data_IF_561707575050
#
_entry.id   IF_561707575050
#
_cell.length_a   1.000
_cell.length_b   1.000
_cell.length_c   1.000
_cell.angle_alpha   90.00
_cell.angle_beta   90.00
_cell.angle_gamma   90.00
#
_symmetry.space_group_name_H-M   'P 1'
#
loop_
_entity.id
_entity.type
_entity.pdbx_description
1 polymer ?
#
# COMPACT_ATOMS: atom_id res chain seq x y z
N UNK A 1 38.66 32.13 -7.03
CA UNK A 1 39.91 32.40 -5.88
C UNK A 1 41.12 32.08 -5.86
N UNK A 2 41.47 30.66 -5.76
CA UNK A 2 42.58 30.05 -5.90
C UNK A 2 43.40 30.22 -6.94
N UNK A 3 43.01 30.36 -8.42
CA UNK A 3 43.53 31.03 -9.25
C UNK A 3 43.87 32.26 -9.20
N UNK A 4 43.17 33.34 -8.59
CA UNK A 4 43.38 34.57 -8.83
C UNK A 4 44.42 34.97 -7.37
N UNK A 5 44.33 34.45 -6.12
CA UNK A 5 45.81 34.04 -5.49
C UNK A 5 46.67 33.47 -5.87
N UNK A 6 46.75 32.90 -7.03
CA UNK A 6 48.01 32.59 -7.64
C UNK A 6 48.41 33.44 -8.62
N UNK A 7 47.93 34.22 -9.65
CA UNK A 7 47.97 35.29 -10.03
C UNK A 7 48.72 36.38 -9.52
N UNK A 8 47.51 36.52 -8.26
CA UNK A 8 48.43 37.83 -7.63
C UNK A 8 49.63 37.70 -6.96
N UNK A 9 50.14 36.54 -6.54
CA UNK A 9 51.39 35.91 -6.14
C UNK A 9 52.22 36.38 -7.23
N UNK A 10 52.12 35.98 -7.94
CA UNK A 10 53.11 35.89 -9.55
C UNK A 10 53.17 37.70 -9.98
N UNK A 11 52.65 38.75 -9.45
CA UNK A 11 52.72 39.99 -9.92
C UNK A 11 53.35 41.13 -8.50
N UNK A 12 53.93 40.91 -7.92
CA UNK A 12 54.14 41.75 -7.02
C UNK A 12 55.68 41.65 -6.76
N UNK A 13 56.92 42.24 -6.89
CA UNK A 13 57.93 42.53 -6.65
C UNK A 13 58.13 43.16 -5.28
N UNK A 14 58.26 42.22 -4.15
CA UNK A 14 57.99 42.70 -2.47
C UNK A 14 57.11 42.16 -1.76
N UNK A 15 58.17 41.69 -0.56
CA UNK A 15 57.99 40.85 0.30
C UNK A 15 57.58 39.44 0.45
N UNK A 16 58.57 38.58 0.96
CA UNK A 16 58.53 37.14 1.15
C UNK A 16 58.10 36.14 0.31
N UNK A 17 58.41 35.04 -0.11
CA UNK A 17 58.13 34.51 -1.32
C UNK A 17 57.51 33.08 -0.44
N UNK A 18 55.90 32.92 -0.51
CA UNK A 18 54.94 31.98 -0.12
C UNK A 18 55.56 30.80 -1.02
N UNK A 19 56.73 29.74 -0.51
CA UNK A 19 57.29 28.62 -1.21
C UNK A 19 55.77 27.57 -1.45
N UNK A 20 55.68 28.39 -2.55
CA UNK A 20 54.93 27.09 -3.20
C UNK A 20 55.35 25.44 -3.41
N UNK A 21 55.07 25.00 -2.93
CA UNK A 21 55.38 23.42 -2.54
C UNK A 21 55.01 22.80 -3.66
N UNK A 22 55.35 22.38 -4.78
CA UNK A 22 54.81 21.59 -5.59
C UNK A 22 54.70 19.94 -5.01
N UNK A 23 53.08 19.64 -4.49
CA UNK A 23 53.41 17.98 -4.15
C UNK A 23 52.50 16.70 -5.12
N UNK A 24 52.56 16.34 -5.45
CA UNK A 24 51.55 14.65 -6.32
C UNK A 24 50.69 14.58 -5.03
N UNK A 25 49.67 14.83 -4.91
CA UNK A 25 48.23 14.43 -4.45
C UNK A 25 47.40 13.07 -5.55
N UNK A 26 47.44 12.48 -4.07
CA UNK A 26 46.09 11.09 -5.27
C UNK A 26 44.27 11.76 -4.76
N UNK A 27 43.98 12.26 -5.61
CA UNK A 27 42.36 12.18 -5.60
C UNK A 27 41.64 11.52 -6.42
N UNK A 28 40.67 11.43 -5.86
CA UNK A 28 39.31 10.56 -6.65
C UNK A 28 38.96 11.51 -8.18
N UNK A 29 38.11 10.85 -9.23
CA UNK A 29 38.06 11.39 -10.25
C UNK A 29 36.62 12.48 -9.88
N UNK A 30 36.00 12.61 -9.08
CA UNK A 30 34.83 13.23 -8.74
C UNK A 30 35.04 14.62 -7.84
N UNK A 31 36.38 14.80 -7.99
CA UNK A 31 37.15 15.93 -7.15
C UNK A 31 37.11 16.89 -8.58
N UNK A 32 37.41 16.49 -9.87
CA UNK A 32 37.61 17.18 -10.63
C UNK A 32 36.64 18.14 -11.34
N UNK A 33 36.83 19.31 -11.46
CA UNK A 33 35.63 20.07 -11.82
C UNK A 33 36.04 20.58 -12.97
N UNK A 34 36.94 19.92 -14.18
CA UNK A 34 37.65 20.33 -15.09
C UNK A 34 38.61 20.36 -15.88
N UNK A 35 39.34 19.40 -17.44
CA UNK A 35 40.13 19.42 -17.75
C UNK A 35 40.53 20.34 -19.15
N UNK A 36 41.49 21.20 -19.05
CA UNK A 36 41.69 21.93 -19.86
C UNK A 36 42.61 21.43 -21.51
N UNK A 37 42.83 21.98 -22.35
CA UNK A 37 43.64 21.56 -23.75
C UNK A 37 45.50 21.58 -23.43
N UNK A 38 45.37 22.29 -21.85
CA UNK A 38 47.03 23.26 -22.39
C UNK A 38 47.44 21.76 -21.45
N UNK A 39 48.82 21.83 -21.94
CA UNK A 39 49.71 20.63 -20.87
C UNK A 39 51.11 21.27 -20.94
N UNK A 40 51.22 20.80 -19.82
CA UNK A 40 52.51 20.97 -18.90
C UNK A 40 53.65 20.41 -19.11
N UNK A 41 54.93 20.06 -19.79
CA UNK A 41 55.97 19.13 -19.78
C UNK A 41 56.51 18.64 -18.08
N UNK A 42 56.12 17.42 -18.06
CA UNK A 42 56.74 16.65 -16.70
C UNK A 42 58.01 16.12 -17.12
N UNK A 43 59.03 16.43 -16.17
CA UNK A 43 60.00 15.33 -16.48
C UNK A 43 59.80 13.60 -16.53
N UNK A 44 60.44 12.96 -16.93
CA UNK A 44 60.57 11.84 -16.69
C UNK A 44 60.53 10.85 -15.68
N UNK A 45 61.66 11.02 -14.64
CA UNK A 45 62.08 11.01 -13.73
C UNK A 45 61.86 11.90 -12.39
N UNK A 46 61.79 11.25 -11.07
CA UNK A 46 61.51 11.75 -10.02
C UNK A 46 61.87 13.22 -9.75
N UNK A 47 60.85 14.04 -9.40
CA UNK A 47 60.54 15.69 -8.94
C UNK A 47 61.69 15.90 -8.10
N UNK A 48 62.96 16.48 -8.90
CA UNK A 48 63.96 16.99 -7.86
C UNK A 48 63.15 18.58 -7.46
N UNK A 49 64.03 19.19 -6.56
CA UNK A 49 63.42 20.79 -6.30
C UNK A 49 63.86 21.52 -7.20
N UNK A 50 64.78 21.48 -8.31
CA UNK A 50 64.82 22.60 -9.74
C UNK A 50 63.81 22.26 -10.78
N UNK A 51 62.90 20.91 -10.55
CA UNK A 51 61.87 20.60 -11.73
C UNK A 51 60.98 21.11 -11.38
N UNK A 52 60.30 21.20 -9.99
CA UNK A 52 59.54 21.97 -9.30
C UNK A 52 59.30 23.59 -9.45
N UNK A 53 60.72 24.35 -9.48
CA UNK A 53 60.38 25.58 -9.65
C UNK A 53 59.99 25.89 -11.12
N UNK A 54 60.42 24.60 -12.01
CA UNK A 54 60.19 25.19 -13.37
C UNK A 54 58.70 24.56 -13.81
N UNK A 55 58.44 23.60 -13.16
CA UNK A 55 56.68 23.60 -13.18
C UNK A 55 55.44 24.84 -13.11
N UNK A 56 56.75 25.21 -11.90
CA UNK A 56 55.48 26.27 -11.06
C UNK A 56 55.63 27.69 -11.78
N UNK A 57 57.03 27.86 -12.40
CA UNK A 57 56.98 29.04 -13.30
C UNK A 57 56.22 29.05 -14.42
N UNK A 58 56.45 27.88 -15.46
CA UNK A 58 55.23 27.06 -16.58
C UNK A 58 54.12 27.72 -15.78
N UNK A 59 53.28 26.60 -15.21
CA UNK A 59 52.30 27.13 -14.03
C UNK A 59 51.69 28.20 -14.10
N UNK A 60 52.69 29.43 -13.43
CA UNK A 60 52.11 30.44 -13.31
C UNK A 60 52.33 31.14 -14.80
N UNK A 61 52.79 30.98 -15.59
CA UNK A 61 52.94 32.05 -16.68
C UNK A 61 51.75 31.30 -17.71
N UNK A 62 51.69 29.83 -17.43
CA UNK A 62 49.96 29.64 -18.25
C UNK A 62 48.99 30.39 -18.12
N UNK A 63 49.24 30.72 -16.21
CA UNK A 63 47.66 31.29 -15.75
C UNK A 63 47.81 32.70 -16.10
N UNK A 64 49.20 33.43 -16.54
CA UNK A 64 49.02 34.61 -16.83
C UNK A 64 48.25 34.76 -18.18
N UNK A 65 48.86 33.67 -18.81
CA UNK A 65 48.76 33.75 -20.64
C UNK A 65 47.03 33.55 -20.48
N UNK A 66 46.57 32.62 -19.82
CA UNK A 66 45.21 32.25 -19.66
C UNK A 66 44.37 33.66 -19.40
N UNK A 67 44.73 34.46 -18.35
CA UNK A 67 44.31 35.90 -17.90
C UNK A 67 43.85 36.78 -18.82
N UNK A 68 45.19 36.61 -20.33
CA UNK A 68 45.24 37.49 -21.33
C UNK A 68 44.22 37.14 -22.40
N UNK A 69 44.33 35.65 -22.89
CA UNK A 69 43.53 34.85 -23.49
C UNK A 69 42.70 34.06 -22.71
N UNK A 70 41.20 34.17 -22.51
CA UNK A 70 40.63 32.83 -21.64
C UNK A 70 40.35 31.53 -22.48
N UNK A 71 40.55 31.75 -23.52
CA UNK A 71 40.16 30.37 -24.36
C UNK A 71 41.39 29.25 -24.19
N UNK A 72 42.43 29.50 -23.36
CA UNK A 72 43.39 28.97 -23.42
C UNK A 72 43.43 27.80 -21.69
N UNK A 73 42.62 28.64 -21.01
CA UNK A 73 42.33 27.20 -19.94
C UNK A 73 41.03 27.48 -20.17
N UNK A 74 40.35 27.28 -21.21
CA UNK A 74 38.67 26.74 -21.18
C UNK A 74 38.92 24.98 -21.24
N UNK A 75 37.83 24.40 -20.56
CA UNK A 75 37.73 23.23 -20.36
C UNK A 75 37.21 22.48 -21.54
N UNK A 76 37.85 21.37 -22.02
CA UNK A 76 37.75 20.42 -22.76
C UNK A 76 36.11 20.38 -23.21
N UNK A 77 35.67 20.76 -24.51
CA UNK A 77 34.48 20.46 -24.77
C UNK A 77 33.84 18.83 -24.50
N UNK A 78 33.26 18.13 -23.97
CA UNK A 78 32.83 16.68 -24.40
C UNK A 78 32.84 16.32 -25.49
N UNK A 79 32.02 17.09 -26.25
CA UNK A 79 31.60 16.47 -27.77
C UNK A 79 32.64 16.60 -28.68
N UNK A 80 32.75 18.36 -28.57
CA UNK A 80 34.05 18.52 -29.62
C UNK A 80 35.12 18.20 -29.18
N UNK A 81 36.01 17.86 -27.97
CA UNK A 81 36.90 17.25 -27.75
C UNK A 81 37.27 16.46 -27.24
N UNK A 82 36.41 15.85 -26.17
CA UNK A 82 36.30 14.03 -26.06
C UNK A 82 35.81 12.92 -26.68
N UNK A 83 34.94 14.11 -28.23
CA UNK A 83 34.43 12.96 -29.49
C UNK A 83 33.23 12.18 -28.28
N UNK A 84 32.58 12.99 -27.34
CA UNK A 84 31.25 12.16 -26.66
C UNK A 84 30.02 12.06 -27.63
N UNK A 85 29.75 11.44 -28.10
CA UNK A 85 28.17 12.00 -29.07
C UNK A 85 27.04 12.07 -27.91
N UNK A 86 26.76 11.34 -27.29
CA UNK A 86 26.09 11.41 -26.45
C UNK A 86 25.63 12.70 -25.06
N UNK A 87 26.76 13.24 -25.43
CA UNK A 87 27.09 14.53 -24.36
C UNK A 87 26.50 15.85 -25.55
N UNK A 88 26.42 15.72 -26.74
CA UNK A 88 26.08 16.63 -27.93
C UNK A 88 24.85 17.13 -26.78
N UNK A 89 23.71 16.50 -27.01
CA UNK A 89 22.63 16.99 -26.66
C UNK A 89 22.80 18.14 -25.58
N UNK A 90 23.56 17.41 -24.31
CA UNK A 90 23.44 18.25 -23.31
C UNK A 90 24.22 19.55 -23.34
N UNK A 91 25.27 19.71 -24.45
CA UNK A 91 25.66 20.76 -24.71
C UNK A 91 25.11 21.87 -25.20
N UNK A 92 24.18 21.25 -26.28
CA UNK A 92 23.36 22.57 -26.72
C UNK A 92 22.18 22.66 -25.95
N UNK A 93 21.76 21.83 -25.05
CA UNK A 93 20.78 22.83 -24.06
C UNK A 93 21.52 23.51 -22.78
N UNK A 94 22.77 23.30 -22.23
CA UNK A 94 23.65 24.15 -21.87
C UNK A 94 23.65 25.60 -22.28
N UNK A 95 23.75 25.77 -23.53
CA UNK A 95 24.84 26.84 -24.42
C UNK A 95 23.14 27.65 -24.70
N UNK A 96 22.07 27.00 -24.48
CA UNK A 96 20.66 27.64 -24.91
C UNK A 96 20.24 27.96 -23.43
N UNK A 97 20.68 27.37 -22.46
CA UNK A 97 20.19 28.09 -21.02
C UNK A 97 20.97 29.11 -20.67
N UNK A 98 22.52 29.15 -20.86
CA UNK A 98 23.17 29.94 -20.98
C UNK A 98 22.92 31.27 -21.76
N UNK A 99 22.31 30.73 -22.67
CA UNK A 99 21.91 32.35 -23.78
C UNK A 99 20.59 32.74 -23.04
N UNK A 100 19.69 32.35 -22.43
CA UNK A 100 18.30 32.58 -22.01
C UNK A 100 18.39 32.67 -20.47
N UNK A 101 19.63 32.70 -19.76
CA UNK A 101 20.41 33.57 -18.79
C UNK A 101 20.96 34.79 -18.79
N UNK A 102 21.42 34.95 -19.68
CA UNK A 102 21.88 36.04 -20.42
C UNK A 102 21.34 37.17 -20.96
N UNK A 103 19.54 37.28 -20.94
CA UNK A 103 18.55 37.78 -21.63
C UNK A 103 18.72 39.17 -20.64
N UNK A 104 18.18 39.88 -21.92
CA UNK A 104 18.25 41.66 -20.63
C UNK A 104 17.47 41.67 -19.92
N UNK A 105 16.09 40.91 -19.81
CA UNK A 105 15.35 41.03 -18.53
C UNK A 105 15.46 39.78 -17.61
N UNK A 106 16.09 38.66 -17.78
CA UNK A 106 17.12 38.25 -16.35
C UNK A 106 18.13 38.87 -15.90
N UNK A 107 18.53 39.69 -16.99
CA UNK A 107 20.11 40.45 -16.22
C UNK A 107 19.66 41.15 -15.36
N UNK A 108 18.09 42.12 -15.73
CA UNK A 108 17.42 43.55 -15.24
C UNK A 108 16.73 43.19 -13.91
N UNK A 109 16.25 42.05 -13.79
CA UNK A 109 15.43 41.42 -12.84
C UNK A 109 16.92 40.94 -11.74
N UNK A 110 17.96 40.83 -12.11
CA UNK A 110 18.97 40.23 -11.20
C UNK A 110 19.39 41.29 -10.43
N UNK A 111 19.98 42.74 -11.27
CA UNK A 111 20.33 43.49 -10.87
C UNK A 111 19.67 44.44 -9.74
N UNK A 112 17.99 44.28 -9.97
CA UNK A 112 17.38 44.87 -9.40
C UNK A 112 17.01 44.40 -8.01
N UNK A 113 17.17 43.37 -7.91
CA UNK A 113 16.82 42.67 -6.53
C UNK A 113 17.62 41.80 -5.84
N UNK A 114 18.75 41.53 -6.55
CA UNK A 114 19.97 40.75 -6.32
C UNK A 114 19.61 39.19 -6.29
N UNK A 115 20.76 38.62 -6.72
CA UNK A 115 20.35 36.80 -6.98
C UNK A 115 20.26 36.35 -5.62
N UNK A 116 20.92 36.72 -4.29
CA UNK A 116 20.30 36.09 -3.37
C UNK A 116 18.83 36.18 -3.09
N UNK A 117 18.41 37.37 -3.03
CA UNK A 117 17.06 37.67 -2.22
C UNK A 117 16.42 37.11 -3.30
N UNK A 118 16.50 37.37 -4.62
CA UNK A 118 15.53 36.66 -5.89
C UNK A 118 15.80 35.00 -5.44
N UNK A 119 16.82 34.37 -5.32
CA UNK A 119 16.91 32.97 -4.96
C UNK A 119 15.92 32.38 -3.71
N UNK A 120 15.62 33.34 -2.43
CA UNK A 120 15.24 33.15 -1.06
C UNK A 120 13.76 33.52 -2.04
N UNK A 121 12.91 34.22 -2.49
CA UNK A 121 11.78 34.99 -3.11
C UNK A 121 11.38 33.25 -3.81
N UNK A 122 12.16 32.97 -4.74
CA UNK A 122 11.87 31.61 -5.38
C UNK A 122 11.36 30.33 -4.44
N UNK A 123 12.73 30.15 -3.63
CA UNK A 123 12.44 28.85 -3.07
C UNK A 123 11.11 29.00 -2.03
N UNK A 124 11.26 30.14 -1.34
CA UNK A 124 9.72 30.74 -0.50
C UNK A 124 8.71 30.08 -0.97
N UNK A 125 8.71 30.80 -2.66
CA UNK A 125 7.19 30.90 -3.72
C UNK A 125 7.11 29.33 -3.86
N UNK A 126 8.12 28.31 -4.34
CA UNK A 126 8.25 26.48 -4.35
C UNK A 126 7.08 26.48 -3.29
N UNK A 127 8.17 26.51 -2.38
CA UNK A 127 7.79 25.93 -0.71
C UNK A 127 5.72 25.99 -0.25
N UNK A 128 5.33 27.66 -0.47
CA UNK A 128 4.20 27.91 -0.51
C UNK A 128 2.80 27.36 -2.02
N UNK A 129 3.81 27.08 -3.04
CA UNK A 129 2.95 26.66 -3.79
C UNK A 129 2.80 24.91 -3.71
N UNK A 130 4.09 24.27 -2.92
CA UNK A 130 4.64 23.32 -2.91
C UNK A 130 2.69 22.76 -1.37
N UNK A 131 2.74 23.87 -0.77
CA UNK A 131 2.12 23.39 0.46
C UNK A 131 0.67 23.85 0.10
N UNK A 132 0.21 24.68 -0.77
CA UNK A 132 -1.17 25.33 -1.42
C UNK A 132 -1.64 23.83 -2.07
N UNK A 133 -0.55 23.23 -2.92
CA UNK A 133 -1.25 22.00 -3.75
C UNK A 133 -1.64 21.01 -2.81
N UNK A 134 -0.72 20.43 -1.71
CA UNK A 134 -0.79 19.39 -0.26
C UNK A 134 -2.20 20.18 0.24
N UNK A 135 -2.73 20.92 1.02
CA UNK A 135 -4.07 21.59 1.07
C UNK A 135 -5.34 21.32 0.65
N UNK A 136 -4.70 21.69 -0.70
CA UNK A 136 -5.72 21.56 -1.62
C UNK A 136 -6.35 20.27 -2.10
N UNK A 137 -4.98 18.99 -1.93
CA UNK A 137 -5.18 17.79 -2.01
C UNK A 137 -6.04 17.23 -0.97
N UNK A 138 -5.71 17.55 0.79
CA UNK A 138 -6.30 17.28 1.78
C UNK A 138 -7.55 18.01 2.01
N UNK A 139 -7.97 18.87 1.42
CA UNK A 139 -9.05 19.87 1.31
C UNK A 139 -10.45 18.67 0.68
N UNK A 140 -9.45 18.58 -0.57
CA UNK A 140 -10.55 17.49 -1.57
C UNK A 140 -10.82 16.23 -1.03
N UNK A 141 -9.91 15.39 0.23
CA UNK A 141 -9.96 14.43 0.48
C UNK A 141 -11.21 14.04 1.96
N UNK A 142 -11.27 15.59 2.47
CA UNK A 142 -12.00 15.90 3.73
C UNK A 142 -13.31 16.39 3.12
N UNK A 143 -13.29 16.57 1.99
CA UNK A 143 -14.92 17.06 1.42
C UNK A 143 -15.35 16.14 1.02
N UNK A 144 -14.77 15.10 0.17
CA UNK A 144 -15.17 13.63 -0.51
C UNK A 144 -16.16 12.68 0.93
N UNK A 145 -17.18 12.82 0.13
CA UNK A 145 -18.01 11.64 1.35
C UNK A 145 -17.18 10.54 1.27
N UNK A 146 -16.49 10.48 2.24
CA UNK A 146 -15.34 9.10 2.14
C UNK A 146 -16.10 8.01 1.48
N UNK A 147 -17.53 7.51 1.90
CA UNK A 147 -18.28 6.64 1.87
C UNK A 147 -18.72 6.27 0.17
N UNK A 148 -19.15 7.27 -0.12
CA UNK A 148 -19.87 7.67 -1.59
C UNK A 148 -19.50 6.75 -2.23
N UNK A 149 -18.31 6.25 -2.92
CA UNK A 149 -18.07 5.39 -4.08
C UNK A 149 -17.95 3.74 -3.66
N UNK A 150 -17.89 3.54 -2.32
CA UNK A 150 -17.76 2.51 -1.54
C UNK A 150 -19.19 2.22 -1.48
N UNK A 151 -20.24 2.72 -0.92
CA UNK A 151 -21.62 2.80 -0.93
C UNK A 151 -22.40 2.44 -2.11
N UNK A 152 -21.56 3.42 -3.27
CA UNK A 152 -22.53 3.01 -4.99
C UNK A 152 -21.96 1.48 -5.34
N UNK A 153 -20.74 1.10 -5.03
CA UNK A 153 -19.87 -0.19 -5.21
C UNK A 153 -21.04 -1.47 -4.50
N UNK A 154 -20.81 -1.24 -3.03
CA UNK A 154 -22.16 -2.01 -2.96
C UNK A 154 -23.76 -2.25 -2.64
N UNK A 155 -24.11 -1.26 -3.21
CA UNK A 155 -25.00 -1.00 -3.82
C UNK A 155 -25.61 -1.71 -4.91
N UNK A 156 -23.92 -1.88 -5.81
CA UNK A 156 -24.58 -2.11 -7.20
C UNK A 156 -24.71 -4.29 -6.59
N UNK A 157 -23.53 -4.44 -6.29
CA UNK A 157 -23.54 -6.20 -5.31
C UNK A 157 -25.16 -6.23 -4.79
N UNK A 158 -25.96 -5.42 -4.18
CA UNK A 158 -27.38 -5.56 -3.52
C UNK A 158 -28.44 -6.08 -4.84
N UNK A 159 -27.75 -5.30 -5.78
CA UNK A 159 -29.01 -5.04 -6.86
C UNK A 159 -28.19 -6.45 -7.76
N UNK A 160 -26.99 -6.95 -7.82
CA UNK A 160 -26.99 -8.05 -8.49
C UNK A 160 -27.31 -9.45 -8.14
N UNK A 161 -27.07 -9.63 -6.92
CA UNK A 161 -27.46 -10.27 -5.76
C UNK A 161 -28.95 -10.52 -5.81
N UNK A 162 -29.85 -9.43 -6.11
CA UNK A 162 -31.19 -9.30 -5.89
C UNK A 162 -31.60 -8.89 -4.61
N UNK A 163 -30.85 -8.59 -3.97
CA UNK A 163 -31.31 -8.05 -2.35
C UNK A 163 -32.37 -6.73 -2.48
N UNK A 164 -32.17 -5.77 -3.35
CA UNK A 164 -32.56 -4.37 -3.88
C UNK A 164 -33.19 -4.48 -5.23
N UNK A 165 -33.62 -3.87 -5.85
CA UNK A 165 -34.23 -3.71 -7.57
C UNK A 165 -33.15 -2.10 -7.84
N UNK A 166 -33.56 -1.79 -9.08
CA UNK A 166 -32.61 -0.96 -9.84
C UNK A 166 -33.69 0.21 -9.05
N UNK A 167 -34.90 -0.07 -8.74
CA UNK A 167 -35.72 1.76 -7.66
C UNK A 167 -34.52 1.74 -6.13
N UNK A 168 -33.65 0.73 -5.65
CA UNK A 168 -32.99 0.58 -4.45
C UNK A 168 -34.39 0.43 -3.18
N UNK A 169 -35.17 -0.49 -3.65
CA UNK A 169 -36.24 -0.78 -3.14
C UNK A 169 -35.85 -2.06 -2.77
N UNK A 170 -35.97 -2.82 -1.30
CA UNK A 170 -35.37 -3.71 -0.85
C UNK A 170 -36.95 -5.05 -1.17
N UNK A 171 -35.66 -6.22 -0.99
CA UNK A 171 -36.82 -7.56 -1.53
C UNK A 171 -36.63 -8.26 -1.03
N UNK A 172 -37.52 -9.44 -0.99
CA UNK A 172 -37.63 -10.21 0.29
C UNK A 172 -36.48 -10.75 0.75
N UNK A 173 -35.62 -11.14 -0.55
CA UNK A 173 -34.28 -11.78 0.19
C UNK A 173 -33.62 -10.51 0.97
N UNK A 174 -33.67 -9.26 0.39
CA UNK A 174 -33.18 -7.95 1.58
C UNK A 174 -34.02 -8.15 2.76
N UNK A 175 -34.99 -8.47 2.69
CA UNK A 175 -35.86 -8.74 4.30
C UNK A 175 -34.80 -9.80 5.46
N UNK A 176 -35.18 -11.05 4.66
CA UNK A 176 -34.59 -11.80 5.73
C UNK A 176 -32.36 -11.34 5.78
N UNK A 177 -32.15 -11.06 4.93
CA UNK A 177 -30.51 -10.47 5.12
C UNK A 177 -30.63 -9.40 6.62
N UNK A 178 -31.51 -8.47 6.55
CA UNK A 178 -31.64 -7.70 7.46
C UNK A 178 -31.68 -8.36 9.27
N UNK A 179 -31.99 -9.41 9.27
CA UNK A 179 -32.40 -10.49 10.46
C UNK A 179 -31.08 -10.99 10.25
N UNK A 180 -30.18 -10.89 9.86
CA UNK A 180 -28.70 -12.10 10.10
C UNK A 180 -28.11 -10.24 10.56
N UNK A 181 -27.74 -10.91 11.83
CA UNK A 181 -26.36 -9.41 12.39
C UNK A 181 -24.97 -10.79 13.01
N UNK A 182 -25.85 -11.72 13.35
CA UNK A 182 -24.44 -12.92 14.29
C UNK A 182 -23.36 -13.02 12.75
N UNK A 183 -23.33 -13.18 11.80
CA UNK A 183 -23.15 -13.80 10.71
C UNK A 183 -22.84 -13.27 9.42
N UNK A 184 -21.77 -13.09 8.33
CA UNK A 184 -22.01 -13.01 7.09
C UNK A 184 -23.18 -12.71 6.32
N UNK A 185 -24.33 -12.13 6.55
CA UNK A 185 -25.59 -11.84 5.99
C UNK A 185 -26.11 -12.19 4.41
N UNK A 186 -24.98 -11.72 3.91
CA UNK A 186 -24.86 -12.68 2.38
C UNK A 186 -24.70 -14.20 2.05
N UNK A 187 -24.11 -14.07 2.76
CA UNK A 187 -23.75 -15.89 2.85
C UNK A 187 -24.59 -17.04 3.54
N UNK A 188 -24.72 -16.01 4.28
CA UNK A 188 -25.80 -17.18 5.06
C UNK A 188 -27.53 -17.21 4.03
N UNK A 189 -28.32 -15.56 3.79
CA UNK A 189 -29.14 -15.91 3.73
C UNK A 189 -29.11 -16.41 2.07
N UNK A 190 -27.78 -16.19 0.97
CA UNK A 190 -27.74 -17.25 -0.16
C UNK A 190 -27.53 -18.32 -0.01
N UNK A 191 -27.29 -19.08 0.71
CA UNK A 191 -27.13 -20.65 1.35
C UNK A 191 -28.69 -20.87 2.13
N UNK A 192 -28.99 -20.23 2.76
CA UNK A 192 -30.04 -20.74 3.60
C UNK A 192 -31.56 -20.97 2.45
N UNK A 193 -31.16 -20.57 1.76
CA UNK A 193 -32.83 -19.80 0.93
C UNK A 193 -32.64 -20.79 -0.43
N UNK A 194 -31.77 -21.86 -0.33
CA UNK A 194 -31.18 -22.87 -1.60
C UNK A 194 -32.27 -23.78 -1.11
N UNK A 195 -33.02 -24.64 -1.84
CA UNK A 195 -33.63 -25.72 -2.06
C UNK A 195 -33.57 -26.87 -1.16
N UNK A 196 -31.66 -27.32 -1.51
CA UNK A 196 -31.28 -28.54 -0.78
C UNK A 196 -31.31 -28.46 0.74
N UNK A 197 -31.44 -27.24 1.58
CA UNK A 197 -31.65 -26.74 2.96
C UNK A 197 -32.52 -27.94 3.59
N UNK A 198 -33.80 -27.99 2.95
CA UNK A 198 -34.99 -28.39 3.42
C UNK A 198 -34.86 -30.02 3.66
N UNK A 199 -33.77 -30.39 2.63
CA UNK A 199 -33.79 -32.12 2.54
C UNK A 199 -32.40 -32.71 3.85
N UNK A 200 -31.62 -31.56 4.36
CA UNK A 200 -30.84 -31.84 5.27
C UNK A 200 -31.85 -32.41 6.75
N UNK A 201 -30.97 -33.24 8.00
CA UNK A 201 -31.71 -33.25 9.21
C UNK A 201 -30.92 -31.58 9.68
N UNK A 202 -32.22 -31.48 11.03
CA UNK A 202 -31.80 -30.42 11.59
C UNK A 202 -29.92 -30.39 12.33
N UNK A 203 -30.14 -31.26 12.90
CA UNK A 203 -28.54 -31.76 13.15
C UNK A 203 -27.73 -30.86 12.35
N UNK A 204 -27.77 -31.46 11.21
CA UNK A 204 -26.56 -31.01 10.06
C UNK A 204 -26.77 -29.54 9.54
N UNK A 205 -28.06 -28.91 9.87
CA UNK A 205 -28.27 -27.39 9.53
C UNK A 205 -27.74 -26.69 10.41
N UNK A 206 -28.17 -27.24 11.98
CA UNK A 206 -26.80 -26.71 13.25
C UNK A 206 -25.38 -26.82 12.55
N UNK A 207 -25.15 -27.76 12.11
CA UNK A 207 -23.94 -27.86 11.99
C UNK A 207 -23.37 -27.40 11.25
N UNK A 208 -23.99 -27.34 10.04
CA UNK A 208 -23.36 -26.22 8.95
C UNK A 208 -23.67 -24.53 8.99
N UNK A 209 -24.51 -24.43 10.32
CA UNK A 209 -24.90 -23.08 10.31
C UNK A 209 -23.58 -22.54 11.26
N UNK A 210 -22.41 -23.83 11.92
CA UNK A 210 -21.24 -23.13 12.46
C UNK A 210 -20.39 -22.52 12.03
N UNK A 211 -20.98 -22.90 10.67
CA UNK A 211 -19.57 -21.78 9.91
C UNK A 211 -19.45 -20.85 9.95
N UNK A 212 -20.33 -20.55 9.92
CA UNK A 212 -20.71 -18.90 10.34
C UNK A 212 -20.13 -17.85 11.81
N UNK A 213 -19.93 -19.13 12.41
CA UNK A 213 -19.56 -18.46 13.85
C UNK A 213 -18.07 -19.19 14.38
N UNK A 214 -17.29 -19.90 13.72
CA UNK A 214 -16.11 -20.66 13.83
C UNK A 214 -15.01 -19.53 14.15
N UNK A 215 -14.18 -18.98 15.24
CA UNK A 215 -13.31 -18.41 15.50
C UNK A 215 -11.97 -19.13 16.20
N UNK A 216 -12.16 -20.67 16.64
CA UNK A 216 -11.25 -21.43 16.50
C UNK A 216 -10.44 -22.00 15.65
N UNK A 217 -9.07 -22.60 16.18
CA UNK A 217 -8.84 -23.94 14.57
C UNK A 217 -7.87 -25.05 15.65
N UNK A 218 -8.64 -25.91 15.07
CA UNK A 218 -8.29 -27.40 15.34
C UNK A 218 -8.75 -28.26 14.95
N UNK A 219 -7.78 -29.43 14.53
CA UNK A 219 -7.37 -30.37 13.63
C UNK A 219 -8.97 -31.51 13.84
N UNK A 220 -9.96 -31.43 12.82
CA UNK A 220 -10.75 -32.26 13.12
C UNK A 220 -10.89 -32.94 11.52
N UNK A 221 -11.96 -33.92 11.46
CA UNK A 221 -12.50 -34.52 10.24
C UNK A 221 -13.62 -33.99 10.22
N UNK A 222 -14.29 -33.38 8.79
CA UNK A 222 -15.43 -33.10 8.44
C UNK A 222 -16.23 -34.61 8.60
N UNK A 223 -17.38 -34.86 9.00
CA UNK A 223 -17.97 -35.86 8.68
C UNK A 223 -18.89 -35.93 7.20
N UNK A 224 -19.25 -37.06 6.88
CA UNK A 224 -19.35 -37.29 5.07
C UNK A 224 -20.76 -36.44 5.01
N UNK A 225 -21.70 -36.36 6.02
CA UNK A 225 -23.22 -35.96 5.83
C UNK A 225 -23.17 -35.31 6.03
N UNK A 226 -22.20 -33.83 6.11
CA UNK A 226 -22.14 -32.51 5.91
C UNK A 226 -21.27 -32.44 5.19
N UNK A 227 -20.17 -32.60 3.95
CA UNK A 227 -19.48 -32.79 3.21
C UNK A 227 -19.57 -32.05 2.27
N UNK A 228 -20.99 -32.15 1.15
CA UNK A 228 -21.50 -31.52 0.17
C UNK A 228 -22.55 -30.37 0.63
N UNK A 229 -23.06 -30.16 2.15
CA UNK A 229 -23.44 -29.20 2.10
C UNK A 229 -22.15 -27.63 2.76
N UNK A 230 -21.11 -28.63 3.08
CA UNK A 230 -19.87 -27.38 3.35
C UNK A 230 -19.91 -26.76 1.95
N UNK A 231 -19.50 -27.47 0.93
CA UNK A 231 -19.11 -27.17 -0.13
C UNK A 231 -20.35 -26.15 -0.87
N UNK A 232 -21.82 -26.46 -0.59
CA UNK A 232 -22.41 -25.60 -1.12
C UNK A 232 -22.05 -24.02 -0.45
N UNK A 233 -22.09 -23.80 0.95
CA UNK A 233 -22.05 -22.91 1.32
C UNK A 233 -20.30 -22.26 1.40
N UNK A 234 -19.33 -22.68 0.76
CA UNK A 234 -18.34 -22.22 -0.11
C UNK A 234 -18.28 -21.29 -0.95
N UNK A 235 -19.19 -22.51 -2.29
CA UNK A 235 -19.48 -21.79 -3.30
C UNK A 235 -20.30 -20.75 -3.72
N UNK A 236 -20.99 -20.53 -2.13
CA UNK A 236 -22.10 -19.42 -2.03
C UNK A 236 -21.32 -18.65 -1.72
N UNK A 237 -20.11 -18.46 -1.09
CA UNK A 237 -19.18 -17.40 -0.47
C UNK A 237 -18.10 -17.08 -1.63
N UNK A 238 -17.62 -18.06 -2.67
CA UNK A 238 -17.24 -17.53 -3.52
C UNK A 238 -17.90 -17.27 -4.45
N UNK A 239 -19.00 -17.24 -4.92
CA UNK A 239 -20.09 -16.74 -5.80
C UNK A 239 -20.26 -15.37 -5.34
N UNK A 240 -20.46 -14.75 -4.01
CA UNK A 240 -20.79 -13.49 -3.48
C UNK A 240 -19.11 -12.31 -3.48
N UNK A 241 -18.03 -13.21 -2.84
CA UNK A 241 -17.07 -12.68 -3.15
C UNK A 241 -16.58 -12.19 -4.89
N UNK A 242 -16.92 -13.10 -5.72
CA UNK A 242 -16.82 -12.67 -6.79
C UNK A 242 -17.95 -11.74 -7.87
N UNK A 243 -18.84 -11.35 -7.02
CA UNK A 243 -19.66 -10.16 -7.11
C UNK A 243 -19.15 -9.19 -6.57
N UNK A 244 -18.75 -8.97 -5.61
CA UNK A 244 -18.23 -8.18 -4.85
C UNK A 244 -17.31 -7.54 -5.46
N UNK A 245 -16.21 -7.99 -5.54
CA UNK A 245 -15.00 -8.14 -6.93
C UNK A 245 -15.37 -6.97 -8.32
N UNK A 246 -16.16 -7.74 -8.95
CA UNK A 246 -16.54 -7.59 -10.34
C UNK A 246 -17.62 -5.97 -9.71
N UNK A 247 -18.36 -6.05 -8.45
CA UNK A 247 -18.90 -4.71 -8.64
C UNK A 247 -17.74 -2.99 -7.55
N UNK A 248 -16.40 -3.30 -7.72
CA UNK A 248 -15.28 -2.80 -7.15
C UNK A 248 -15.37 -2.70 -5.81
N UNK A 249 -15.99 -3.46 -4.76
CA UNK A 249 -16.09 -4.30 -3.53
C UNK A 249 -14.52 -4.25 -3.26
N UNK A 250 -13.74 -3.55 -2.33
CA UNK A 250 -12.44 -4.39 -1.89
C UNK A 250 -12.52 -5.84 -0.84
N UNK A 251 -11.71 -7.30 -1.13
CA UNK A 251 -12.10 -7.61 -0.36
C UNK A 251 -10.38 -8.09 -0.04
N UNK A 252 -9.82 -8.04 1.34
CA UNK A 252 -8.06 -7.91 1.44
C UNK A 252 -8.34 -9.38 1.13
N UNK A 253 -7.15 -10.16 0.74
CA UNK A 253 -6.87 -11.03 0.25
C UNK A 253 -7.71 -12.04 -0.85
N UNK A 254 -8.73 -11.22 -1.22
CA UNK A 254 -9.59 -11.67 -2.46
C UNK A 254 -10.19 -12.92 -2.37
N UNK A 255 -11.05 -13.54 -3.56
CA UNK A 255 -12.02 -14.59 -2.86
C UNK A 255 -11.87 -15.66 -2.09
N UNK A 256 -10.61 -16.58 -2.02
CA UNK A 256 -9.95 -17.93 -1.06
C UNK A 256 -9.75 -16.92 0.09
N UNK A 257 -9.44 -15.98 0.57
CA UNK A 257 -9.25 -14.88 1.85
C UNK A 257 -10.94 -14.97 2.41
N UNK A 258 -11.59 -15.00 1.44
CA UNK A 258 -12.71 -14.57 1.78
C UNK A 258 -13.84 -16.09 2.06
N UNK A 259 -13.58 -16.83 1.27
CA UNK A 259 -14.17 -18.42 1.53
C UNK A 259 -13.66 -18.82 2.93
N UNK A 260 -12.32 -18.77 2.98
CA UNK A 260 -11.29 -19.01 4.43
C UNK A 260 -12.05 -18.90 5.42
N UNK A 261 -12.98 -17.98 5.43
CA UNK A 261 -13.53 -17.49 7.02
C UNK A 261 -14.25 -18.32 7.17
N UNK A 262 -14.78 -19.13 6.19
CA UNK A 262 -15.83 -20.48 6.74
C UNK A 262 -15.50 -21.58 7.30
N UNK A 263 -14.75 -21.78 8.55
CA UNK A 263 -14.08 -22.60 9.22
C UNK A 263 -15.30 -23.90 9.12
N UNK A 264 -14.48 -24.78 9.24
CA UNK A 264 -15.08 -26.36 9.42
C UNK A 264 -15.00 -26.69 11.01
N UNK A 265 -14.31 -26.52 11.60
CA UNK A 265 -13.67 -26.82 13.08
C UNK A 265 -14.38 -27.04 13.81
N UNK A 266 -15.78 -26.03 13.94
CA UNK A 266 -17.29 -26.38 14.81
C UNK A 266 -17.80 -28.01 14.70
N UNK A 267 -17.99 -27.99 13.29
CA UNK A 267 -18.93 -29.12 12.51
C UNK A 267 -19.35 -30.02 12.80
N UNK A 268 -17.90 -31.15 13.11
CA UNK A 268 -18.41 -32.23 13.65
C UNK A 268 -18.43 -32.36 15.15
N UNK A 269 -18.30 -31.26 15.83
CA UNK A 269 -18.50 -30.78 17.56
C UNK A 269 -20.37 -30.33 17.58
N UNK A 270 -20.40 -29.49 16.61
CA UNK A 270 -21.96 -29.48 16.63
C UNK A 270 -22.72 -30.28 16.24
N UNK A 271 -22.64 -31.01 15.39
CA UNK A 271 -23.23 -32.40 14.73
C UNK A 271 -23.36 -33.68 15.78
N UNK A 272 -22.37 -33.92 16.75
CA UNK A 272 -22.25 -35.21 17.52
C UNK A 272 -23.08 -34.42 18.86
N UNK A 273 -22.67 -33.28 19.10
CA UNK A 273 -24.41 -32.37 20.31
C UNK A 273 -25.51 -32.24 19.85
N UNK A 274 -26.04 -31.79 18.51
CA UNK A 274 -27.16 -31.77 17.93
C UNK A 274 -27.47 -33.58 17.63
N UNK A 275 -27.19 -34.55 18.23
CA UNK A 275 -27.00 -35.93 17.89
C UNK A 275 -27.31 -36.21 19.14
N UNK A 276 -26.91 -35.66 20.37
CA UNK A 276 -27.79 -36.24 21.72
C UNK A 276 -26.04 -36.45 22.32
N UNK A 277 -24.62 -36.63 22.09
CA UNK A 277 -23.42 -36.93 22.18
C UNK A 277 -23.58 -35.86 23.77
N UNK A 278 -22.76 -36.40 25.02
CA UNK A 278 -22.80 -35.99 26.02
C UNK A 278 -21.77 -34.43 25.42
N UNK A 279 -21.40 -33.53 26.91
CA UNK A 279 -20.56 -32.58 26.49
C UNK A 279 -18.90 -32.77 26.95
N UNK A 280 -19.13 -33.74 27.90
CA UNK A 280 -17.64 -34.33 27.87
C UNK A 280 -17.02 -35.27 26.63
N UNK A 281 -17.94 -35.79 25.96
CA UNK A 281 -17.85 -36.25 24.80
C UNK A 281 -17.13 -35.48 23.73
N UNK A 282 -18.30 -34.44 23.88
CA UNK A 282 -17.97 -32.95 22.81
C UNK A 282 -16.65 -32.57 22.80
N UNK A 283 -16.22 -32.10 24.17
CA UNK A 283 -15.14 -31.08 24.63
C UNK A 283 -13.64 -32.20 24.08
N UNK A 284 -13.53 -33.53 24.16
CA UNK A 284 -12.88 -34.31 24.29
C UNK A 284 -12.57 -34.59 22.39
N UNK A 285 -13.53 -33.89 21.80
CA UNK A 285 -13.38 -33.59 20.52
C UNK A 285 -12.43 -32.56 19.81
N UNK A 286 -12.26 -31.39 20.66
CA UNK A 286 -11.08 -30.01 20.17
C UNK A 286 -10.06 -30.16 21.47
N UNK A 287 -8.99 -29.47 21.09
CA UNK A 287 -8.22 -28.54 21.96
C UNK A 287 -8.79 -27.46 22.72
N UNK A 288 -10.02 -27.50 22.32
CA UNK A 288 -10.76 -25.53 22.85
C UNK A 288 -11.01 -26.05 24.23
N UNK A 289 -10.83 -24.66 24.93
CA UNK A 289 -11.21 -24.69 26.76
C UNK A 289 -13.26 -24.55 26.31
N UNK A 290 -13.63 -25.39 27.30
CA UNK A 290 -15.19 -25.58 27.34
C UNK A 290 -15.90 -24.35 27.32
N UNK A 291 -15.32 -23.35 27.92
CA UNK A 291 -16.23 -21.93 27.84
C UNK A 291 -16.33 -21.13 26.26
N UNK A 292 -14.97 -21.51 25.48
CA UNK A 292 -15.13 -21.20 24.17
C UNK A 292 -16.09 -22.00 23.42
N UNK A 293 -16.34 -23.69 23.87
CA UNK A 293 -17.26 -23.88 22.67
C UNK A 293 -18.64 -23.66 23.55
N UNK A 294 -18.81 -23.29 24.78
CA UNK A 294 -20.45 -23.33 25.27
C UNK A 294 -20.80 -21.73 24.57
N UNK A 295 -19.65 -20.48 24.39
CA UNK A 295 -20.21 -19.36 23.91
C UNK A 295 -20.19 -19.67 22.37
N UNK A 296 -19.22 -20.48 21.83
CA UNK A 296 -19.82 -20.92 20.30
C UNK A 296 -21.00 -21.19 19.85
N UNK A 297 -21.45 -22.41 20.46
CA UNK A 297 -22.90 -22.91 20.54
C UNK A 297 -24.17 -21.90 21.24
N UNK A 298 -24.03 -20.74 21.91
CA UNK A 298 -24.84 -20.16 22.49
C UNK A 298 -24.94 -18.39 21.18
N UNK A 299 -23.80 -18.39 20.39
CA UNK A 299 -23.51 -17.31 19.41
C UNK A 299 -24.60 -18.61 18.28
N UNK A 300 -24.70 -19.54 17.89
CA UNK A 300 -24.81 -20.43 16.68
C UNK A 300 -26.57 -20.45 17.09
N UNK A 301 -27.04 -20.57 18.23
CA UNK A 301 -28.10 -20.46 18.79
C UNK A 301 -28.59 -18.75 18.13
N UNK A 302 -28.11 -17.98 18.32
CA UNK A 302 -28.55 -16.52 18.79
C UNK A 302 -28.29 -16.23 16.53
N UNK A 303 -27.63 -16.80 16.15
CA UNK A 303 -27.84 -16.82 14.62
C UNK A 303 -29.16 -17.58 13.90
N UNK A 304 -29.12 -19.19 14.28
CA UNK A 304 -30.72 -19.57 14.08
C UNK A 304 -31.55 -19.12 14.49
N UNK A 305 -31.76 -18.45 15.61
CA UNK A 305 -32.73 -17.37 15.60
C UNK A 305 -33.17 -16.22 14.68
N UNK A 306 -31.84 -15.95 14.52
CA UNK A 306 -31.84 -14.97 13.20
C UNK A 306 -32.64 -15.58 12.25
N UNK A 307 -32.04 -16.45 11.84
CA UNK A 307 -32.55 -17.43 10.25
C UNK A 307 -33.94 -17.67 10.36
N UNK A 308 -34.57 -17.97 11.09
CA UNK A 308 -36.19 -18.31 11.74
C UNK A 308 -36.66 -17.19 11.55
N UNK A 309 -36.19 -15.96 12.01
CA UNK A 309 -36.60 -14.30 11.99
C UNK A 309 -36.74 -14.06 10.55
N UNK A 310 -35.74 -14.59 9.85
CA UNK A 310 -35.96 -14.21 8.48
C UNK A 310 -36.85 -14.99 7.62
N UNK A 311 -37.00 -15.92 8.08
CA UNK A 311 -37.68 -17.28 7.20
C UNK A 311 -39.52 -17.06 7.45
N UNK A 312 -39.62 -16.44 8.75
CA UNK A 312 -40.64 -15.67 9.02
C UNK A 312 -41.19 -14.31 8.13
N UNK A 313 -40.02 -14.00 7.59
CA UNK A 313 -40.78 -12.48 7.07
C UNK A 313 -40.57 -13.04 5.58
N UNK A 314 -40.74 -14.32 4.90
CA UNK A 314 -40.71 -14.54 3.72
C UNK A 314 -41.48 -15.68 3.38
N UNK A 315 -42.38 -15.67 5.12
CA UNK A 315 -42.91 -16.55 4.76
C UNK A 315 -43.29 -18.47 4.56
N UNK A 316 -41.80 -19.07 4.87
CA UNK A 316 -41.62 -20.11 4.27
C UNK A 316 -42.13 -20.69 5.99
N UNK A 317 -42.87 -21.88 5.99
CA UNK A 317 -43.63 -22.35 7.06
C UNK A 317 -42.35 -23.75 7.17
N UNK A 318 -41.90 -24.36 5.81
CA UNK A 318 -40.97 -25.56 6.20
C UNK A 318 -39.74 -25.22 6.90
N UNK A 319 -39.34 -23.95 6.14
CA UNK A 319 -37.56 -23.38 6.96
C UNK A 319 -37.66 -23.14 8.12
N UNK A 320 -39.04 -22.46 8.12
CA UNK A 320 -39.26 -21.82 10.26
C UNK A 320 -38.90 -23.72 10.76
N UNK A 321 -40.19 -24.22 10.65
CA UNK A 321 -40.14 -25.71 11.36
C UNK A 321 -38.52 -26.32 11.35
N UNK A 322 -37.85 -26.41 10.04
CA UNK A 322 -36.32 -26.90 10.36
C UNK A 322 -35.41 -26.33 11.09
N UNK A 323 -34.99 -24.92 10.91
CA UNK A 323 -34.55 -23.98 11.44
C UNK A 323 -35.16 -24.12 13.07
N UNK A 324 -36.00 -23.89 13.24
CA UNK A 324 -36.81 -24.39 14.76
C UNK A 324 -36.22 -25.62 15.62
N UNK A 325 -36.55 -26.62 14.93
CA UNK A 325 -35.77 -28.75 14.97
C UNK A 325 -34.28 -28.20 15.39
N UNK A 326 -33.57 -27.51 14.60
CA UNK A 326 -32.10 -27.42 14.79
C UNK A 326 -32.44 -26.47 16.11
N UNK A 327 -32.58 -25.67 16.16
CA UNK A 327 -32.47 -24.89 17.67
C UNK A 327 -32.75 -25.68 18.84
N UNK A 328 -34.17 -26.41 18.59
CA UNK A 328 -34.34 -27.62 20.05
C UNK A 328 -32.70 -28.28 20.22
N UNK A 329 -32.56 -29.09 19.06
CA UNK A 329 -31.48 -29.98 19.56
C UNK A 329 -30.08 -29.22 19.66
N UNK A 330 -30.00 -28.40 19.49
CA UNK A 330 -28.76 -27.30 20.15
C UNK A 330 -29.28 -27.07 21.42
N UNK A 331 -30.06 -26.17 21.70
CA UNK A 331 -30.41 -25.92 23.04
C UNK A 331 -30.95 -26.95 24.12
N UNK A 332 -29.42 -28.01 25.24
CA UNK A 332 -29.94 -28.46 25.94
C UNK A 332 -28.54 -28.67 26.93
N UNK A 333 -29.05 -28.72 27.99
CA UNK A 333 -27.90 -28.79 29.43
C UNK A 333 -27.38 -28.14 29.59
N UNK A 334 -25.76 -28.31 29.56
CA UNK A 334 -24.74 -27.14 30.35
C UNK A 334 -24.75 -25.82 29.37
N UNK A 335 -24.76 -26.32 28.39
CA UNK A 335 -24.32 -25.07 27.31
C UNK A 335 -26.01 -24.02 27.46
N UNK A 336 -26.99 -24.14 28.12
CA UNK A 336 -28.19 -23.50 27.83
C UNK A 336 -28.11 -23.11 29.26
N UNK A 337 -27.42 -23.72 30.62
CA UNK A 337 -27.60 -23.48 31.67
C UNK A 337 -27.83 -22.24 32.52
N UNK A 338 -28.95 -21.48 33.02
CA UNK A 338 -28.93 -20.02 33.64
C UNK A 338 -27.48 -20.01 34.49
N UNK A 339 -27.36 -17.84 34.04
CA UNK A 339 -26.72 -17.63 34.96
C UNK A 339 -26.61 -17.42 35.82
N UNK A 340 -25.85 -17.53 37.29
CA UNK A 340 -25.64 -17.52 38.56
C UNK A 340 -26.37 -15.62 39.07
N UNK A 341 -26.36 -14.81 37.96
CA UNK A 341 -26.41 -13.31 38.00
C UNK A 341 -28.06 -12.97 37.36
N UNK A 342 -28.93 -14.09 37.28
CA UNK A 342 -30.07 -13.62 36.90
C UNK A 342 -30.77 -13.37 38.23
#
# INVERSE_FOLDING_TARGET
EALNSIIAMGGLGGSDPVKLDLRPISIPLSWIAGVTKARILLPPHQLEPLDRLDIVRSMSDLLKAGAAMPDVLAPLCPFRDLQLEEAKALVEKKSKLEQASSHSDVKALVKDVGEGDLQQKLSTWMKYRQETRDLAAKMKRARMLVMGEELKNKMRVLRRLKYINDENIVQLKGKFACRVQTADSLVATEWILTSDVLQLDAAAVAAVCSLFICEERFAHRIPAEVEAPIAEVKACAKRVAEVSISCKVQIPGGVLAFEQKFRTELVALTLAWCKGASFLEVSKMSDCFEGSIVRALRRLDMLLLQLQEGAQALGESELIAKVEEARKLLGRDVVFAASLYV
#
